data_IF_034393480408
#
_entry.id   IF_034393480408
#
_cell.length_a   1.000
_cell.length_b   1.000
_cell.length_c   1.000
_cell.angle_alpha   90.00
_cell.angle_beta   90.00
_cell.angle_gamma   90.00
#
_symmetry.space_group_name_H-M   'P 1'
#
loop_
_entity.id
_entity.type
_entity.pdbx_description
1 polymer ?
#
# COMPACT_ATOMS: atom_id res chain seq x y z
N UNK A 1 23.81 -18.63 -0.80
CA UNK A 1 24.69 -17.33 0.22
C UNK A 1 23.08 -17.38 0.86
N UNK A 2 23.46 -17.19 2.40
CA UNK A 2 22.39 -17.17 3.30
C UNK A 2 21.66 -15.28 2.74
N UNK A 3 20.07 -15.09 3.29
CA UNK A 3 19.62 -13.73 3.37
C UNK A 3 20.15 -12.83 4.04
N UNK A 4 20.69 -13.17 4.64
CA UNK A 4 21.35 -12.18 5.68
C UNK A 4 23.17 -11.52 5.05
N UNK A 5 23.77 -12.91 3.95
CA UNK A 5 25.33 -12.06 3.69
C UNK A 5 24.55 -11.93 2.44
N UNK A 6 23.30 -11.68 1.82
CA UNK A 6 22.81 -10.79 0.90
C UNK A 6 22.50 -9.53 0.58
N UNK A 7 21.93 -9.21 2.52
CA UNK A 7 21.41 -8.01 2.48
C UNK A 7 22.39 -6.84 3.07
N UNK A 8 23.54 -7.73 3.17
CA UNK A 8 24.30 -6.37 4.06
C UNK A 8 25.06 -5.22 2.72
N UNK A 9 25.52 -6.09 1.92
CA UNK A 9 25.78 -4.68 1.30
C UNK A 9 24.65 -3.63 0.20
N UNK A 10 23.39 -4.23 0.31
CA UNK A 10 22.22 -3.12 0.20
C UNK A 10 22.27 -2.15 1.55
N UNK A 11 22.07 -3.13 2.44
CA UNK A 11 21.91 -2.05 3.67
C UNK A 11 23.14 -1.08 3.86
N UNK A 12 24.42 -1.13 3.47
CA UNK A 12 25.59 -0.58 3.36
C UNK A 12 25.48 0.85 1.94
N UNK A 13 24.74 0.28 1.05
CA UNK A 13 24.63 1.34 0.23
C UNK A 13 24.26 2.15 -0.22
N UNK A 14 22.59 1.45 0.32
CA UNK A 14 21.54 2.18 0.42
C UNK A 14 20.83 2.63 1.58
N UNK A 15 21.77 2.75 2.93
CA UNK A 15 21.54 2.90 3.90
C UNK A 15 20.01 2.25 4.19
N UNK A 16 19.84 1.12 4.23
CA UNK A 16 18.12 0.76 4.73
C UNK A 16 18.43 0.83 5.95
N UNK A 17 16.82 1.34 6.22
CA UNK A 17 16.37 1.16 7.73
C UNK A 17 16.28 -0.07 8.41
N UNK A 18 16.10 -0.44 9.91
CA UNK A 18 16.30 -1.55 10.55
C UNK A 18 14.59 -2.06 10.13
N UNK A 19 13.88 -1.36 9.75
CA UNK A 19 12.34 -1.99 9.20
C UNK A 19 12.55 -2.23 7.87
N UNK A 20 13.04 -1.65 7.27
CA UNK A 20 13.56 -2.06 5.58
C UNK A 20 13.92 -3.15 5.63
N UNK A 21 15.18 -3.75 6.34
CA UNK A 21 16.28 -4.40 6.59
C UNK A 21 15.18 -5.76 6.99
N UNK A 22 14.17 -5.75 7.74
CA UNK A 22 13.32 -6.77 7.93
C UNK A 22 12.37 -7.15 7.04
N UNK A 23 11.81 -6.43 6.45
CA UNK A 23 10.69 -6.39 5.53
C UNK A 23 11.19 -7.25 4.65
N UNK A 24 12.62 -6.59 3.97
CA UNK A 24 13.22 -7.41 3.00
C UNK A 24 13.72 -8.73 3.36
N UNK A 25 14.05 -9.29 4.77
CA UNK A 25 14.06 -11.11 5.44
C UNK A 25 13.21 -11.61 5.34
N UNK A 26 12.33 -10.98 5.71
CA UNK A 26 10.32 -11.76 5.68
C UNK A 26 10.20 -11.66 4.11
N UNK A 27 10.38 -11.00 3.13
CA UNK A 27 9.62 -11.19 1.80
C UNK A 27 10.77 -11.99 1.11
N UNK A 28 12.01 -12.22 1.85
CA UNK A 28 13.20 -13.21 1.33
C UNK A 28 13.12 -14.77 1.30
N UNK A 29 12.05 -14.64 2.91
CA UNK A 29 12.00 -16.02 3.33
C UNK A 29 11.22 -16.93 2.37
N UNK A 30 9.95 -16.06 2.34
CA UNK A 30 9.17 -16.48 1.46
C UNK A 30 9.08 -16.78 -0.04
N UNK A 31 9.61 -15.68 -0.33
CA UNK A 31 10.43 -15.79 -2.09
C UNK A 31 11.76 -15.18 -1.98
N UNK A 32 12.81 -16.28 -2.29
CA UNK A 32 14.23 -16.41 -2.34
C UNK A 32 14.51 -15.87 -3.66
N UNK A 33 13.62 -15.76 -4.61
CA UNK A 33 14.13 -15.13 -5.54
C UNK A 33 14.13 -13.50 -5.97
N UNK A 34 13.57 -12.95 -5.30
CA UNK A 34 13.58 -11.57 -5.39
C UNK A 34 14.78 -11.02 -4.77
N UNK A 35 16.28 -12.15 -4.39
CA UNK A 35 16.92 -11.62 -4.13
C UNK A 35 17.51 -10.24 -5.52
N UNK A 36 17.48 -11.13 -6.63
CA UNK A 36 18.15 -10.29 -8.14
C UNK A 36 17.25 -9.41 -7.86
N UNK A 37 16.14 -8.95 -7.90
CA UNK A 37 14.89 -8.06 -7.69
C UNK A 37 15.73 -6.63 -7.06
N UNK A 38 15.87 -6.86 -5.59
CA UNK A 38 16.11 -6.58 -4.68
C UNK A 38 17.92 -5.46 -4.79
N UNK A 39 18.72 -6.69 -5.62
CA UNK A 39 19.53 -5.83 -6.68
C UNK A 39 19.93 -5.10 -7.06
N UNK A 40 18.97 -5.09 -8.21
CA UNK A 40 18.35 -4.19 -9.40
C UNK A 40 17.91 -2.97 -8.60
N UNK A 41 16.94 -2.89 -8.14
CA UNK A 41 16.11 -1.95 -7.49
C UNK A 41 17.17 -1.24 -6.20
N UNK A 42 18.27 -1.56 -5.45
CA UNK A 42 19.16 -1.10 -5.00
C UNK A 42 19.70 -0.13 -5.66
N UNK A 43 20.55 -0.55 -6.96
CA UNK A 43 20.70 0.35 -8.36
C UNK A 43 20.34 1.55 -8.57
N UNK A 44 18.76 1.95 -8.45
CA UNK A 44 17.97 2.83 -9.05
C UNK A 44 18.22 4.00 -8.22
N UNK A 45 18.65 5.39 -8.89
CA UNK A 45 19.00 6.49 -8.23
C UNK A 45 17.87 7.12 -7.15
N UNK A 46 16.54 6.67 -7.47
CA UNK A 46 15.99 7.01 -6.40
C UNK A 46 15.65 6.03 -4.96
N UNK A 47 16.59 4.85 -5.05
CA UNK A 47 16.72 4.46 -3.70
C UNK A 47 18.36 4.91 -3.58
N UNK A 48 19.37 5.38 -3.80
CA UNK A 48 20.19 6.10 -3.27
C UNK A 48 19.75 6.65 -2.11
N UNK A 49 20.71 6.84 -0.96
CA UNK A 49 21.13 6.65 0.62
C UNK A 49 20.84 7.95 0.74
N UNK A 50 20.06 9.27 0.08
CA UNK A 50 19.73 10.31 0.54
C UNK A 50 18.52 10.14 0.76
N UNK A 51 17.45 9.50 0.10
CA UNK A 51 16.00 9.43 0.05
C UNK A 51 15.75 7.87 1.44
N UNK A 52 16.83 7.66 1.50
CA UNK A 52 16.61 6.56 3.29
C UNK A 52 15.66 6.96 4.28
N UNK A 53 14.87 6.59 4.81
CA UNK A 53 14.11 7.13 5.87
C UNK A 53 14.44 7.40 7.22
N UNK A 54 16.05 6.78 7.23
CA UNK A 54 16.89 7.34 8.51
C UNK A 54 17.29 8.56 8.04
N UNK A 55 17.28 8.92 6.80
CA UNK A 55 17.93 10.27 6.55
C UNK A 55 16.45 11.21 6.92
N UNK A 56 15.17 10.74 7.64
CA UNK A 56 13.89 11.64 7.69
C UNK A 56 13.74 12.15 8.79
N UNK A 57 13.95 13.43 9.00
CA UNK A 57 13.42 13.94 10.60
C UNK A 57 11.89 13.87 11.01
N UNK A 58 11.46 13.61 12.09
CA UNK A 58 10.41 13.81 12.95
C UNK A 58 9.90 15.22 12.69
N UNK A 59 8.39 15.33 12.88
CA UNK A 59 8.05 16.81 12.65
C UNK A 59 6.74 16.58 13.81
N UNK A 60 6.69 17.89 13.96
CA UNK A 60 4.89 18.15 15.26
C UNK A 60 4.29 18.11 13.75
N UNK A 61 3.68 17.14 13.95
CA UNK A 61 2.37 16.78 12.86
C UNK A 61 1.07 16.92 13.52
N UNK A 62 0.04 17.37 13.13
CA UNK A 62 -1.64 17.10 13.46
C UNK A 62 -1.60 15.45 13.14
N UNK A 63 -0.99 14.59 12.78
CA UNK A 63 -1.18 13.35 12.24
C UNK A 63 -0.65 12.13 13.64
N UNK A 64 0.15 13.06 14.60
CA UNK A 64 0.82 12.18 15.30
C UNK A 64 -0.13 11.38 16.45
N UNK A 65 0.50 10.18 16.74
CA UNK A 65 -0.12 8.96 17.21
C UNK A 65 -1.80 8.68 16.95
N UNK A 66 -1.70 9.01 16.00
CA UNK A 66 -3.40 9.01 14.85
C UNK A 66 -3.06 6.88 14.56
N UNK A 67 -3.46 6.30 15.14
CA UNK A 67 -3.20 4.78 14.76
C UNK A 67 -4.19 4.46 13.42
N UNK A 68 -3.04 4.01 12.51
CA UNK A 68 -3.71 4.23 11.23
C UNK A 68 -3.51 2.53 10.52
N UNK A 69 -4.49 1.71 9.98
CA UNK A 69 -4.12 0.44 9.35
C UNK A 69 -4.10 0.47 7.67
N UNK A 70 -2.93 0.17 7.81
CA UNK A 70 -2.65 0.31 5.61
C UNK A 70 -2.09 -0.94 5.57
N UNK A 71 -3.74 -1.34 4.47
CA UNK A 71 -3.88 -3.13 3.91
C UNK A 71 -3.80 -2.70 2.32
N UNK A 72 -2.16 -3.62 2.24
CA UNK A 72 -2.36 -3.37 0.67
C UNK A 72 -1.43 -4.70 0.03
N UNK A 73 -0.86 -4.70 -1.11
CA UNK A 73 -0.08 -4.81 -1.77
C UNK A 73 1.58 -4.23 -1.49
N UNK A 74 1.94 -5.15 -2.75
CA UNK A 74 3.82 -4.55 -3.29
C UNK A 74 3.64 -2.93 -3.06
N UNK A 75 2.47 -2.18 -3.14
CA UNK A 75 3.36 -0.52 -3.07
C UNK A 75 2.57 -0.24 -2.11
N UNK A 76 2.13 -0.95 -0.87
CA UNK A 76 1.50 -0.62 0.31
C UNK A 76 3.38 -0.67 1.19
N UNK A 77 3.92 -2.07 0.96
CA UNK A 77 4.81 -3.56 1.37
C UNK A 77 5.91 -1.74 1.06
N UNK A 78 5.99 -1.01 -0.42
CA UNK A 78 7.41 -0.44 -0.79
C UNK A 78 8.60 -1.39 -1.49
N UNK A 79 7.93 -2.29 -2.76
CA UNK A 79 8.65 -3.11 -3.18
C UNK A 79 9.94 -2.76 -4.04
N UNK A 80 9.15 -1.59 -4.57
CA UNK A 80 10.58 -0.76 -5.57
C UNK A 80 11.24 0.30 -4.53
N UNK A 81 11.02 0.52 -3.55
CA UNK A 81 11.57 1.28 -2.46
C UNK A 81 12.30 0.10 -1.44
N UNK A 82 12.73 -1.08 -1.94
CA UNK A 82 13.29 -1.92 -0.68
C UNK A 82 13.20 -1.93 0.89
N UNK A 83 11.60 -1.83 0.32
CA UNK A 83 10.65 -2.33 1.66
C UNK A 83 10.34 -0.88 2.51
N UNK A 84 10.62 0.35 1.69
CA UNK A 84 10.10 1.65 2.90
C UNK A 84 9.45 2.47 1.91
N UNK A 85 8.05 2.03 2.40
CA UNK A 85 6.82 2.39 1.53
C UNK A 85 6.62 4.16 2.71
N UNK A 86 5.65 4.91 1.92
CA UNK A 86 4.85 6.50 2.25
C UNK A 86 4.57 5.83 3.62
N UNK A 87 3.80 4.58 4.33
CA UNK A 87 3.57 4.52 5.49
C UNK A 87 4.98 4.39 6.29
N UNK A 88 5.39 4.14 5.97
CA UNK A 88 7.25 4.14 6.89
C UNK A 88 7.27 5.46 7.04
N UNK A 89 7.46 6.29 5.72
CA UNK A 89 7.77 7.87 5.63
C UNK A 89 6.72 8.56 6.98
N UNK A 90 5.47 8.06 6.63
CA UNK A 90 4.49 8.95 7.94
C UNK A 90 4.68 8.31 9.31
N UNK A 91 5.15 7.38 9.40
CA UNK A 91 5.36 6.86 10.92
C UNK A 91 6.57 7.35 11.81
N UNK A 92 7.83 7.79 10.66
CA UNK A 92 8.90 8.23 11.03
C UNK A 92 8.56 9.88 11.33
N UNK A 93 8.33 10.82 9.63
CA UNK A 93 7.86 12.15 9.86
C UNK A 93 7.41 12.44 10.80
N UNK A 94 5.76 11.87 10.24
CA UNK A 94 4.73 12.20 11.07
C UNK A 94 4.28 11.78 12.51
N UNK A 95 5.12 10.50 12.94
CA UNK A 95 4.45 9.88 14.41
C UNK A 95 3.06 9.36 14.24
N UNK A 96 2.78 8.91 13.31
CA UNK A 96 1.73 8.07 12.96
C UNK A 96 1.84 6.48 14.04
N UNK A 97 0.66 6.08 14.79
CA UNK A 97 1.00 4.74 14.77
C UNK A 97 0.43 3.77 13.76
N UNK A 98 1.82 3.58 13.10
CA UNK A 98 1.18 2.73 11.85
C UNK A 98 1.03 1.18 11.88
N UNK A 99 -0.04 0.12 11.46
CA UNK A 99 -0.62 -1.05 11.34
C UNK A 99 -0.18 -1.28 9.60
N UNK A 100 1.22 -1.74 9.22
CA UNK A 100 1.48 -1.87 8.03
C UNK A 100 1.40 -3.61 7.71
N UNK A 101 0.00 -3.41 6.79
CA UNK A 101 -0.34 -5.16 6.96
C UNK A 101 -0.24 -5.27 5.32
N UNK A 102 0.94 -5.63 4.63
CA UNK A 102 0.96 -5.03 3.20
C UNK A 102 1.96 -6.47 2.99
N UNK A 103 1.93 -7.17 1.81
CA UNK A 103 2.32 -8.29 1.18
C UNK A 103 2.79 -8.70 -0.45
N UNK A 104 3.85 -8.85 -0.99
CA UNK A 104 3.89 -8.79 -2.33
C UNK A 104 3.22 -9.45 -2.93
N UNK A 105 2.78 -9.30 -4.39
CA UNK A 105 1.71 -9.97 -5.10
C UNK A 105 0.48 -10.48 -4.30
N UNK A 106 0.18 -9.82 -3.66
CA UNK A 106 -1.53 -10.57 -3.12
C UNK A 106 -2.79 -9.46 -3.46
N UNK A 107 -3.67 -9.96 -4.14
CA UNK A 107 -4.95 -9.47 -4.26
C UNK A 107 -5.91 -9.43 -3.32
N UNK A 108 -7.08 -8.46 -3.84
CA UNK A 108 -8.16 -8.30 -2.66
C UNK A 108 -9.05 -9.46 -2.92
N UNK A 109 -9.01 -10.16 -4.39
CA UNK A 109 -9.87 -11.40 -3.96
C UNK A 109 -9.76 -12.32 -3.13
N UNK A 110 -10.34 -13.09 -2.19
CA UNK A 110 -10.35 -14.00 -1.22
C UNK A 110 -10.20 -15.49 -2.39
N UNK A 111 -9.11 -15.53 -2.83
CA UNK A 111 -8.93 -16.80 -3.73
C UNK A 111 -8.74 -17.84 -2.80
N UNK A 112 -9.35 -18.87 -2.50
CA UNK A 112 -8.96 -20.04 -1.69
C UNK A 112 -8.08 -20.64 -1.88
N UNK A 113 -6.92 -20.42 -1.76
CA UNK A 113 -5.28 -20.78 -2.03
C UNK A 113 -5.35 -21.50 -1.00
N UNK A 114 -4.11 -22.66 -1.20
CA UNK A 114 -3.83 -23.54 -0.14
C UNK A 114 -2.21 -23.31 0.94
N UNK A 115 -2.52 -21.88 0.80
CA UNK A 115 -1.61 -21.35 1.56
C UNK A 115 -2.38 -20.05 2.53
N UNK A 116 -2.22 -20.20 3.78
CA UNK A 116 -2.95 -19.28 4.53
C UNK A 116 -2.05 -17.67 4.49
N UNK A 117 -3.22 -16.92 4.51
CA UNK A 117 -2.57 -15.46 4.33
C UNK A 117 -2.50 -14.78 2.82
N UNK A 118 -2.89 -15.05 1.60
CA UNK A 118 -2.61 -14.62 0.67
C UNK A 118 -4.02 -13.99 -0.13
N UNK A 119 -4.47 -13.39 0.72
CA UNK A 119 -5.40 -12.72 0.44
C UNK A 119 -5.49 -11.32 1.35
N UNK A 120 -5.67 -9.34 0.91
CA UNK A 120 -6.00 -8.89 1.29
C UNK A 120 -7.17 -8.44 2.05
N UNK A 121 -8.85 -9.88 2.08
CA UNK A 121 -9.26 -9.98 2.99
C UNK A 121 -8.90 -10.75 3.83
N UNK A 122 -8.67 -12.01 3.78
CA UNK A 122 -7.61 -12.65 5.25
C UNK A 122 -7.22 -12.56 5.80
N UNK A 123 -5.68 -11.38 5.41
CA UNK A 123 -5.13 -10.55 6.67
C UNK A 123 -5.66 -9.11 6.73
N UNK A 124 -7.10 -8.62 6.26
CA UNK A 124 -7.85 -7.73 7.31
C UNK A 124 -8.61 -8.29 7.81
N UNK A 125 -9.45 -9.60 7.95
CA UNK A 125 -9.65 -10.24 9.09
C UNK A 125 -9.48 -10.43 10.42
N UNK A 126 -7.96 -10.60 10.31
CA UNK A 126 -7.23 -10.84 11.33
C UNK A 126 -7.19 -9.27 12.34
N UNK A 127 -6.85 -8.30 11.42
CA UNK A 127 -7.01 -6.81 12.36
C UNK A 127 -8.28 -6.30 12.80
N UNK A 128 -9.46 -6.96 12.90
CA UNK A 128 -10.45 -6.89 13.29
C UNK A 128 -10.85 -6.57 14.73
N UNK A 129 -9.34 -7.40 15.46
CA UNK A 129 -9.69 -6.96 16.94
C UNK A 129 -9.01 -5.80 17.38
N UNK A 130 -8.32 -5.17 16.57
CA UNK A 130 -6.97 -4.07 16.85
C UNK A 130 -8.10 -2.36 16.59
N UNK A 131 -8.17 -1.69 17.91
CA UNK A 131 -8.93 -0.54 17.46
C UNK A 131 -8.03 0.29 16.74
N UNK A 132 -8.90 1.35 15.47
CA UNK A 132 -7.78 2.18 14.72
C UNK A 132 -8.78 3.22 14.83
N UNK A 133 -8.14 4.28 14.47
CA UNK A 133 -8.56 5.70 13.96
C UNK A 133 -8.98 5.80 12.62
N UNK A 134 -8.60 5.23 11.75
CA UNK A 134 -8.57 5.15 10.34
C UNK A 134 -8.37 3.96 9.37
N UNK A 135 -8.68 3.30 8.26
CA UNK A 135 -8.40 2.28 7.35
C UNK A 135 -8.03 2.78 6.04
N UNK A 136 -7.29 2.75 5.81
CA UNK A 136 -6.69 2.76 4.23
C UNK A 136 -6.27 1.70 3.60
N UNK A 137 -7.04 1.51 2.10
CA UNK A 137 -6.50 0.13 1.35
C UNK A 137 -6.42 0.99 -0.06
N UNK A 138 -5.05 0.32 -0.03
CA UNK A 138 -5.07 -0.12 -1.67
C UNK A 138 -5.40 -0.67 -2.57
N UNK A 139 -6.19 0.01 -3.74
CA UNK A 139 -6.83 -0.40 -5.09
C UNK A 139 -5.53 -1.61 -5.90
N UNK A 140 -5.46 -2.38 -5.57
CA UNK A 140 -4.52 -3.55 -5.44
C UNK A 140 -4.62 -3.57 -7.52
N UNK A 141 -3.12 -4.12 -7.76
CA UNK A 141 -2.56 -3.98 -9.37
C UNK A 141 -2.66 -5.18 -9.27
N UNK A 142 -2.62 -6.17 -8.53
CA UNK A 142 -2.21 -7.79 -8.67
C UNK A 142 -3.74 -8.26 -9.10
N UNK A 143 -4.77 -7.89 -9.45
CA UNK A 143 -6.02 -8.30 -9.22
C UNK A 143 -6.42 -7.80 -10.94
N UNK A 144 -5.98 -6.49 -11.45
CA UNK A 144 -6.23 -6.54 -12.77
C UNK A 144 -4.72 -7.20 -13.11
N UNK A 145 -3.55 -7.04 -12.92
CA UNK A 145 -2.46 -8.02 -13.84
C UNK A 145 -2.93 -9.37 -13.51
N UNK A 146 -3.65 -9.89 -12.50
CA UNK A 146 -4.13 -11.48 -12.67
C UNK A 146 -5.46 -11.54 -13.20
N UNK A 147 -6.12 -10.54 -13.56
CA UNK A 147 -7.26 -10.39 -14.77
C UNK A 147 -8.36 -11.29 -13.71
N UNK A 148 -8.47 -10.98 -12.52
CA UNK A 148 -9.25 -11.30 -11.66
C UNK A 148 -10.78 -10.50 -11.72
N UNK A 149 -11.68 -11.11 -11.41
CA UNK A 149 -13.33 -11.20 -11.57
C UNK A 149 -13.76 -9.66 -10.96
N UNK A 150 -14.12 -8.93 -11.69
CA UNK A 150 -14.63 -7.89 -11.33
C UNK A 150 -15.45 -7.29 -10.32
N UNK A 151 -16.94 -8.49 -10.65
CA UNK A 151 -18.06 -8.24 -9.46
C UNK A 151 -18.87 -7.18 -10.08
N UNK A 152 -19.97 -6.87 -9.12
CA UNK A 152 -21.00 -5.83 -9.58
C UNK A 152 -20.78 -5.30 -7.85
N UNK A 153 -20.92 -3.85 -8.02
CA UNK A 153 -22.12 -3.69 -6.73
C UNK A 153 -22.54 -4.20 -6.03
N UNK A 154 -23.34 -4.90 -4.83
CA UNK A 154 -23.85 -5.34 -4.50
C UNK A 154 -24.97 -4.32 -4.29
N UNK A 155 -26.49 -4.60 -4.42
CA UNK A 155 -27.72 -4.35 -3.54
C UNK A 155 -28.17 -4.16 -2.39
N UNK A 156 -27.50 -5.05 -1.77
CA UNK A 156 -27.85 -5.97 -0.52
C UNK A 156 -26.42 -6.06 0.20
N UNK A 157 -26.87 -6.57 1.47
CA UNK A 157 -25.19 -7.17 2.56
C UNK A 157 -24.49 -8.51 2.14
N UNK A 158 -24.90 -8.75 1.08
CA UNK A 158 -24.14 -10.18 0.66
C UNK A 158 -22.83 -9.96 -0.24
N UNK A 159 -21.77 -10.01 0.06
CA UNK A 159 -20.69 -9.60 -0.91
C UNK A 159 -19.66 -10.65 -0.97
N UNK A 160 -19.91 -11.23 -2.50
CA UNK A 160 -18.75 -11.85 -3.12
C UNK A 160 -17.08 -11.68 -3.20
N UNK A 161 -17.10 -12.39 -1.84
CA UNK A 161 -14.96 -12.01 -0.92
C UNK A 161 -14.45 -12.60 -2.87
N UNK A 162 -15.02 -13.64 -3.80
CA UNK A 162 -14.02 -13.85 -4.84
C UNK A 162 -13.90 -13.12 -6.11
N UNK A 163 -14.69 -11.99 -5.73
CA UNK A 163 -14.78 -10.33 -6.93
C UNK A 163 -14.03 -9.46 -6.41
N UNK A 164 -13.57 -8.19 -6.96
CA UNK A 164 -12.55 -7.27 -7.14
C UNK A 164 -13.73 -6.22 -5.76
N UNK A 165 -14.96 -6.50 -6.27
CA UNK A 165 -16.07 -5.39 -5.84
C UNK A 165 -16.59 -6.02 -4.74
N UNK A 166 -16.86 -7.35 -4.30
CA UNK A 166 -17.32 -8.03 -3.50
C UNK A 166 -16.18 -7.86 -2.34
N UNK A 167 -15.04 -8.08 -2.80
CA UNK A 167 -13.91 -7.96 -1.39
C UNK A 167 -13.92 -6.81 -0.98
N UNK A 168 -13.95 -5.76 -2.22
CA UNK A 168 -13.74 -4.39 -1.86
C UNK A 168 -14.71 -3.71 -0.47
N UNK A 169 -16.56 -4.47 -0.73
CA UNK A 169 -17.38 -4.08 -0.14
C UNK A 169 -17.62 -4.71 1.22
N UNK A 170 -17.02 -6.10 1.54
CA UNK A 170 -16.93 -6.67 2.50
C UNK A 170 -15.86 -5.61 3.47
N UNK A 171 -14.74 -5.57 2.83
CA UNK A 171 -13.35 -4.77 3.67
C UNK A 171 -14.53 -3.85 4.49
N UNK A 172 -15.31 -3.11 3.61
CA UNK A 172 -15.51 -1.50 3.87
C UNK A 172 -16.78 -1.78 4.93
N UNK A 173 -17.52 -2.22 4.51
CA UNK A 173 -18.90 -2.78 5.60
C UNK A 173 -18.52 -3.52 6.37
N UNK A 174 -17.87 -4.34 6.83
CA UNK A 174 -16.52 -4.98 8.21
C UNK A 174 -15.99 -4.16 8.87
N UNK A 175 -14.98 -3.27 8.15
CA UNK A 175 -14.45 -1.70 8.68
C UNK A 175 -15.28 -0.89 9.43
N UNK A 176 -16.65 -0.44 8.99
CA UNK A 176 -17.36 0.53 9.36
C UNK A 176 -18.15 -0.08 10.42
N UNK A 177 -18.88 -1.23 10.40
CA UNK A 177 -19.54 -1.69 11.61
C UNK A 177 -18.52 -2.28 12.67
N UNK A 178 -17.57 -2.57 12.61
CA UNK A 178 -16.34 -2.83 14.04
C UNK A 178 -16.05 -1.41 14.32
N UNK A 179 -15.32 -0.38 13.92
CA UNK A 179 -14.86 0.90 14.18
C UNK A 179 -15.08 2.03 13.76
N UNK A 180 -16.27 2.23 13.32
CA UNK A 180 -16.95 3.19 13.05
C UNK A 180 -15.92 4.80 12.41
N UNK A 181 -15.01 4.03 11.82
CA UNK A 181 -13.77 5.02 10.98
C UNK A 181 -14.10 5.88 10.06
N UNK A 182 -12.52 6.63 9.58
CA UNK A 182 -12.88 6.80 8.04
C UNK A 182 -12.48 5.98 7.07
N UNK A 183 -12.73 6.00 5.93
CA UNK A 183 -12.03 4.86 4.79
C UNK A 183 -11.38 5.52 4.21
N UNK A 184 -10.33 5.38 3.60
CA UNK A 184 -9.31 5.75 2.26
C UNK A 184 -9.06 4.72 1.28
N UNK A 185 -9.68 4.66 0.33
CA UNK A 185 -9.06 3.95 -0.72
C UNK A 185 -7.93 4.34 -1.39
N UNK A 186 -7.18 4.12 -1.81
CA UNK A 186 -6.57 4.84 -2.82
C UNK A 186 -5.68 3.53 -4.20
N UNK A 187 -5.67 4.43 -4.95
CA UNK A 187 -5.44 4.05 -6.67
C UNK A 187 -3.70 4.29 -6.90
N UNK A 188 -3.40 3.22 -7.84
CA UNK A 188 -2.46 3.15 -8.17
C UNK A 188 -2.28 4.48 -9.19
N UNK A 189 -0.62 4.88 -9.43
CA UNK A 189 -0.54 6.11 -11.02
C UNK A 189 -0.91 5.34 -11.95
N UNK A 190 -1.52 6.13 -12.92
CA UNK A 190 -2.26 5.72 -14.25
C UNK A 190 -0.54 4.69 -14.55
N UNK A 191 -1.18 3.25 -15.51
CA UNK A 191 -0.83 2.41 -16.41
C UNK A 191 -1.81 1.83 -16.85
N UNK A 192 -1.37 0.89 -18.23
CA UNK A 192 -2.12 0.88 -19.28
C UNK A 192 -2.50 -0.41 -18.79
N UNK A 193 -4.09 -0.53 -18.18
CA UNK A 193 -5.02 -1.84 -18.14
C UNK A 193 -6.30 -1.86 -17.48
N UNK A 194 -7.24 -1.92 -18.60
CA UNK A 194 -8.44 -1.68 -19.02
C UNK A 194 -9.79 -2.12 -17.51
N UNK A 195 -8.90 -3.42 -16.90
CA UNK A 195 -9.87 -4.09 -15.77
C UNK A 195 -9.12 -2.86 -14.46
N UNK A 196 -8.22 -2.51 -14.33
CA UNK A 196 -7.94 -1.56 -13.56
C UNK A 196 -8.52 -0.15 -13.60
N UNK A 197 -8.96 0.39 -14.98
CA UNK A 197 -9.68 1.69 -15.01
C UNK A 197 -10.60 1.26 -14.55
N UNK A 198 -11.69 -0.05 -14.64
CA UNK A 198 -12.93 -0.12 -14.57
C UNK A 198 -12.62 -0.57 -12.65
N UNK A 199 -11.90 -1.16 -12.36
CA UNK A 199 -11.50 -1.26 -10.61
C UNK A 199 -11.73 0.62 -10.06
N UNK A 200 -10.92 1.27 -10.68
CA UNK A 200 -10.80 2.91 -10.61
C UNK A 200 -12.27 3.40 -10.80
N UNK A 201 -12.98 3.08 -11.54
CA UNK A 201 -14.35 3.56 -11.60
C UNK A 201 -15.25 3.30 -10.31
N UNK A 202 -15.05 1.80 -10.33
CA UNK A 202 -16.26 0.58 -9.20
C UNK A 202 -15.77 1.72 -7.93
N UNK A 203 -14.18 1.72 -7.64
CA UNK A 203 -13.75 2.54 -6.02
C UNK A 203 -14.74 3.77 -5.86
N UNK A 204 -14.68 4.68 -7.33
CA UNK A 204 -15.67 5.77 -6.99
C UNK A 204 -16.96 5.77 -6.86
N UNK A 205 -17.51 4.60 -7.75
CA UNK A 205 -18.95 3.99 -7.03
C UNK A 205 -19.01 3.79 -5.41
N UNK A 206 -18.54 2.98 -5.03
CA UNK A 206 -18.06 2.72 -3.85
C UNK A 206 -18.51 3.86 -2.61
N UNK A 207 -17.50 4.54 -3.07
CA UNK A 207 -16.82 6.22 -2.45
C UNK A 207 -18.44 6.48 -2.16
N UNK A 208 -19.26 6.66 -3.01
CA UNK A 208 -20.28 7.29 -2.97
C UNK A 208 -21.68 6.72 -2.19
N UNK A 209 -21.53 5.14 -2.49
CA UNK A 209 -22.73 4.54 -1.75
C UNK A 209 -22.22 4.33 -0.36
N UNK A 210 -20.82 4.01 -0.17
CA UNK A 210 -20.49 3.93 1.24
C UNK A 210 -19.87 5.13 2.47
N UNK A 211 -20.10 6.38 2.28
CA UNK A 211 -19.63 7.66 2.14
C UNK A 211 -18.01 7.34 2.85
N UNK A 212 -17.20 7.07 1.59
CA UNK A 212 -15.60 6.85 1.68
C UNK A 212 -15.22 7.71 1.14
N UNK A 213 -13.95 7.72 1.39
CA UNK A 213 -12.96 8.63 0.29
C UNK A 213 -12.05 7.96 -0.34
N UNK A 214 -11.53 8.22 -1.58
CA UNK A 214 -11.03 8.28 -2.47
C UNK A 214 -9.79 9.06 -3.18
N UNK A 215 -8.34 8.38 -2.51
CA UNK A 215 -7.41 9.32 -3.62
C UNK A 215 -7.02 8.34 -4.67
N UNK A 216 -7.65 9.35 -5.28
CA UNK A 216 -7.50 9.24 -6.78
C UNK A 216 -6.26 9.57 -7.42
N UNK A 217 -5.21 8.83 -7.77
CA UNK A 217 -3.86 9.13 -8.29
C UNK A 217 -3.69 8.46 -9.35
N UNK A 218 -4.57 7.56 -9.93
CA UNK A 218 -4.46 7.32 -11.41
C UNK A 218 -5.25 8.49 -12.73
N UNK A 219 -6.04 9.29 -11.85
CA UNK A 219 -6.64 10.55 -12.85
C UNK A 219 -5.94 11.86 -12.46
N UNK A 220 -4.92 11.62 -11.40
CA UNK A 220 -4.31 12.70 -11.02
C UNK A 220 -3.07 13.48 -11.70
N UNK A 221 -3.04 14.38 -12.91
CA UNK A 221 -2.18 14.79 -13.72
C UNK A 221 -0.95 14.45 -13.32
N UNK A 222 -0.50 15.08 -11.90
CA UNK A 222 0.69 15.17 -11.83
C UNK A 222 1.49 14.07 -11.18
N UNK A 223 0.63 12.38 -11.35
CA UNK A 223 1.13 11.37 -11.13
C UNK A 223 0.99 11.01 -12.62
N UNK A 224 0.55 11.72 -14.05
CA UNK A 224 1.07 11.03 -15.27
C UNK A 224 2.25 11.40 -15.39
N UNK A 225 3.13 10.33 -15.94
CA UNK A 225 4.38 10.14 -16.76
C UNK A 225 5.90 10.56 -16.02
N UNK A 226 5.75 10.06 -14.69
CA UNK A 226 6.38 10.16 -13.54
C UNK A 226 7.91 9.62 -14.27
N UNK A 227 9.02 11.07 -13.69
CA UNK A 227 10.51 10.37 -14.35
C UNK A 227 10.96 9.30 -13.74
N UNK A 228 11.84 8.42 -14.25
CA UNK A 228 12.08 7.19 -13.59
C UNK A 228 13.03 7.46 -12.04
N UNK A 229 13.49 8.32 -11.92
CA UNK A 229 13.87 8.90 -10.02
C UNK A 229 12.66 8.41 -9.54
N UNK A 230 11.31 8.46 -9.89
CA UNK A 230 10.01 8.35 -8.90
C UNK A 230 9.28 6.82 -8.90
N UNK A 231 9.80 6.02 -10.21
CA UNK A 231 9.26 4.92 -10.59
C UNK A 231 9.74 3.77 -10.84
N UNK A 232 10.15 2.95 -10.22
CA UNK A 232 11.05 1.75 -10.40
C UNK A 232 10.32 0.82 -11.86
N UNK A 233 9.03 0.80 -11.86
CA UNK A 233 8.46 0.29 -12.87
C UNK A 233 7.03 0.96 -13.15
N UNK A 234 6.18 0.64 -13.88
CA UNK A 234 5.09 1.11 -14.04
C UNK A 234 4.18 1.24 -12.89
N UNK A 235 4.27 0.28 -11.94
CA UNK A 235 3.62 0.24 -10.71
C UNK A 235 4.18 0.84 -9.71
N UNK A 236 5.30 0.28 -9.23
CA UNK A 236 5.92 0.59 -7.75
C UNK A 236 6.96 1.94 -8.09
N UNK A 237 6.63 2.80 -7.26
CA UNK A 237 7.22 3.67 -6.84
C UNK A 237 8.64 3.28 -5.90
N UNK A 238 10.09 4.13 -6.05
CA UNK A 238 11.00 4.23 -5.47
C UNK A 238 11.02 4.69 -4.23
N UNK A 239 12.15 5.21 -3.40
CA UNK A 239 12.07 6.06 -1.98
C UNK A 239 11.72 7.28 -2.58
N UNK A 240 12.58 7.58 -3.35
CA UNK A 240 12.46 9.42 -4.20
C UNK A 240 10.67 9.64 -4.34
N UNK A 241 9.78 8.66 -5.00
CA UNK A 241 8.78 8.36 -4.96
C UNK A 241 7.85 8.79 -4.12
N UNK A 242 7.87 7.74 -3.35
CA UNK A 242 7.22 7.79 -2.00
C UNK A 242 7.46 8.86 -0.95
N UNK A 243 8.71 9.27 -1.05
CA UNK A 243 9.02 10.35 -0.34
C UNK A 243 8.66 12.12 -0.60
N UNK A 244 9.04 11.99 -1.57
CA UNK A 244 8.71 13.75 -2.08
C UNK A 244 7.72 13.59 -3.28
N UNK A 245 6.69 12.71 -3.87
CA UNK A 245 5.44 12.63 -4.56
C UNK A 245 4.45 11.80 -3.71
N UNK A 246 4.35 10.69 -2.99
CA UNK A 246 3.70 10.47 -2.44
C UNK A 246 3.35 10.92 -0.61
N UNK A 247 4.42 10.64 0.15
CA UNK A 247 4.11 11.50 1.10
C UNK A 247 3.03 12.71 1.44
N UNK A 248 3.51 13.77 1.03
CA UNK A 248 2.80 15.02 0.96
C UNK A 248 1.50 14.77 0.47
N UNK A 249 0.92 14.27 -0.23
CA UNK A 249 -0.29 13.73 -0.73
C UNK A 249 -1.42 13.10 0.25
N UNK A 250 -0.45 11.95 1.04
CA UNK A 250 -1.13 10.78 1.70
C UNK A 250 -1.05 12.31 3.08
N UNK A 251 0.07 12.97 3.30
CA UNK A 251 -0.03 13.41 4.74
C UNK A 251 -1.36 14.81 4.55
N UNK A 252 -1.87 15.23 3.42
CA UNK A 252 -2.78 16.06 3.03
C UNK A 252 -4.36 15.60 3.04
N UNK A 253 -3.78 14.40 2.64
CA UNK A 253 -5.98 13.76 2.42
C UNK A 253 -5.67 13.26 3.97
N UNK A 254 -4.80 12.55 4.39
CA UNK A 254 -5.06 11.58 5.87
C UNK A 254 -4.82 13.36 7.21
N UNK A 255 -4.83 14.11 7.16
CA UNK A 255 -4.85 15.48 7.96
C UNK A 255 -6.09 15.99 7.60
N UNK A 256 -6.75 16.15 6.41
CA UNK A 256 -7.98 16.53 6.16
C UNK A 256 -8.98 15.46 6.33
N UNK A 257 -8.81 14.55 6.34
CA UNK A 257 -10.14 13.03 7.06
C UNK A 257 -10.18 12.92 7.93
N UNK A 258 -9.13 12.78 9.10
CA UNK A 258 -9.04 12.88 10.48
C UNK A 258 -9.19 14.62 10.97
N UNK A 259 -9.57 15.87 10.63
CA UNK A 259 -10.07 16.93 10.93
C UNK A 259 -11.54 16.66 10.83
N UNK A 260 -11.66 16.02 10.49
CA UNK A 260 -13.54 16.47 9.94
C UNK A 260 -14.30 15.73 11.08
N UNK A 261 -13.85 15.06 12.35
CA UNK A 261 -14.18 14.06 13.05
C UNK A 261 -14.13 14.40 14.36
#
# INVERSE_FOLDING_TARGET
>A
MSNETFLIPIRQNNDLSDIALNELRMDLDEHPLHQRAYTELAYLLGNSHKYSLNNVKTIDSPLRNKKILFVGSSVTFGFGALGESFVDYLWKKDGIAAIKDAENGTTLVDQDTSYHGDSCVARFKENLKTPIDMLVLQLSTNDARTNQKLGKVSDDDHFDTQTIIGAMEYIISQAQATWHCPILIYTNPYFENKLYEQMVKAAHQLARKWNIEVLDLYNNPDFKDQPALYMADEIHPTRAGYLEKWLPVFENELTKILAKK
#
